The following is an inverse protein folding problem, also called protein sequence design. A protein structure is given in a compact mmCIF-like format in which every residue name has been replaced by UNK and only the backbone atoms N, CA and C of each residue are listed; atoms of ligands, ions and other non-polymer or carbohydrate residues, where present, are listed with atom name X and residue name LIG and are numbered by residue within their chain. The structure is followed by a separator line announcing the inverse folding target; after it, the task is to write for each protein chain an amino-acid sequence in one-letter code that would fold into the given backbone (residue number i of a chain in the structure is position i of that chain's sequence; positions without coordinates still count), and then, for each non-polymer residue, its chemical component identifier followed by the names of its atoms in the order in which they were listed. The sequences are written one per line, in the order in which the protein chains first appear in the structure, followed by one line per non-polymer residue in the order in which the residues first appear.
data_IF_201905853064
#
_entry.id   IF_201905853064
#
_cell.length_a   1.000
_cell.length_b   1.000
_cell.length_c   1.000
_cell.angle_alpha   90.00
_cell.angle_beta   90.00
_cell.angle_gamma   90.00
#
_symmetry.space_group_name_H-M   'P 1'
#
loop_
_entity.id
_entity.type
_entity.pdbx_description
1 polymer ?
#
# COMPACT_ATOMS: atom_id res chain seq x y z
N UNK A 1 16.81 21.61 -5.87
CA UNK A 1 16.32 20.28 -6.66
C UNK A 1 14.92 20.31 -6.59
N UNK A 2 14.06 20.11 -7.77
CA UNK A 2 12.63 20.16 -7.10
C UNK A 2 11.87 19.03 -7.97
N UNK A 3 10.94 18.59 -6.83
CA UNK A 3 9.97 16.98 -7.10
C UNK A 3 9.29 17.09 -8.38
N UNK A 4 9.85 15.56 -8.96
CA UNK A 4 9.00 15.56 -10.18
C UNK A 4 7.32 15.96 -10.38
N UNK A 5 6.95 16.32 -11.35
CA UNK A 5 5.01 16.49 -11.19
C UNK A 5 5.11 15.44 -11.71
N UNK A 6 4.19 14.36 -10.88
CA UNK A 6 3.30 13.52 -11.29
C UNK A 6 1.97 13.60 -11.25
N UNK A 7 1.35 14.48 -10.30
CA UNK A 7 0.18 14.67 -10.23
C UNK A 7 -0.27 15.92 -9.95
N UNK A 8 -1.60 16.55 -10.75
CA UNK A 8 -2.02 17.73 -9.89
C UNK A 8 -1.95 17.73 -8.48
N UNK A 9 -1.96 18.77 -7.64
CA UNK A 9 -2.22 18.80 -6.27
C UNK A 9 -2.88 19.64 -5.98
N UNK A 10 -3.69 19.35 -4.83
CA UNK A 10 -4.41 20.23 -3.79
C UNK A 10 -3.20 21.34 -3.27
N UNK A 11 -3.29 22.76 -3.24
CA UNK A 11 -2.97 23.66 -2.85
C UNK A 11 -2.83 23.69 -1.09
N UNK A 12 -3.09 22.50 -0.69
CA UNK A 12 -2.99 22.37 0.42
C UNK A 12 -2.15 21.95 1.56
N UNK A 13 -1.45 22.17 2.55
CA UNK A 13 -0.45 21.74 3.26
C UNK A 13 -0.65 20.92 4.87
N UNK A 14 -1.03 19.69 4.47
CA UNK A 14 -1.84 19.01 5.97
C UNK A 14 -0.44 18.91 7.26
N UNK A 15 -0.66 19.01 8.05
CA UNK A 15 0.65 18.89 8.90
C UNK A 15 0.35 18.17 10.47
N UNK A 16 -1.14 18.02 10.50
CA UNK A 16 -1.26 16.93 12.16
C UNK A 16 -2.71 16.74 12.01
N UNK A 17 -2.93 15.24 12.02
CA UNK A 17 -3.63 14.38 12.52
C UNK A 17 -4.30 13.94 13.69
N UNK A 18 -5.40 13.48 14.11
CA UNK A 18 -5.92 13.41 15.19
C UNK A 18 -7.01 12.99 14.37
N UNK A 19 -7.46 11.19 15.23
CA UNK A 19 -8.44 10.43 14.74
C UNK A 19 -8.86 10.72 12.69
N UNK A 20 -10.07 11.09 13.01
CA UNK A 20 -10.43 11.54 11.50
C UNK A 20 -10.50 12.98 11.56
N UNK A 21 -10.10 13.61 11.77
CA UNK A 21 -9.82 15.09 12.01
C UNK A 21 -7.89 15.67 11.26
N UNK A 22 -7.82 16.41 9.94
CA UNK A 22 -6.24 17.19 9.80
C UNK A 22 -6.73 18.57 9.94
N UNK A 23 -5.19 18.85 9.88
CA UNK A 23 -5.19 20.02 9.87
C UNK A 23 -3.99 20.38 8.91
N UNK A 24 -4.15 21.98 8.57
CA UNK A 24 -3.04 22.73 7.12
C UNK A 24 -2.07 23.21 8.29
N UNK A 25 -1.25 23.84 7.82
CA UNK A 25 -0.27 24.37 8.25
C UNK A 25 -0.84 26.33 9.26
N UNK A 26 -1.82 26.57 7.96
CA UNK A 26 -2.43 27.85 8.50
C UNK A 26 -3.65 27.39 9.83
N UNK A 27 -3.74 25.78 10.42
CA UNK A 27 -4.98 25.52 11.65
C UNK A 27 -5.87 25.58 11.05
N UNK A 28 -6.14 25.46 9.38
CA UNK A 28 -7.67 25.32 9.53
C UNK A 28 -8.08 23.60 9.72
N UNK A 29 -9.09 23.07 9.99
CA UNK A 29 -9.51 21.69 10.39
C UNK A 29 -10.35 21.54 9.54
N UNK A 30 -10.25 20.26 8.83
CA UNK A 30 -10.66 19.43 7.85
C UNK A 30 -11.14 18.20 8.37
N UNK A 31 -12.33 17.36 8.30
CA UNK A 31 -12.78 15.76 8.02
C UNK A 31 -12.09 15.06 7.26
N UNK A 32 -11.34 14.48 7.68
CA UNK A 32 -10.73 13.57 6.64
C UNK A 32 -11.72 12.17 6.26
N UNK A 33 -12.31 12.82 5.15
CA UNK A 33 -13.21 11.37 4.46
C UNK A 33 -12.43 10.61 3.66
N UNK A 34 -10.91 11.03 3.33
CA UNK A 34 -10.58 10.33 2.15
C UNK A 34 -9.15 9.50 2.80
N UNK A 35 -8.69 9.67 4.22
CA UNK A 35 -7.66 8.81 4.69
C UNK A 35 -6.56 8.42 4.07
N UNK A 36 -6.10 9.09 3.22
CA UNK A 36 -4.67 9.35 2.21
C UNK A 36 -4.83 7.78 1.58
N UNK A 37 -5.83 7.64 0.64
CA UNK A 37 -6.37 6.68 -0.39
C UNK A 37 -6.70 5.34 0.73
N UNK A 38 -7.63 5.71 1.75
CA UNK A 38 -8.03 4.80 2.91
C UNK A 38 -7.02 4.10 3.68
N UNK A 39 -6.11 4.55 3.59
CA UNK A 39 -4.70 3.80 4.34
C UNK A 39 -4.74 3.63 5.79
N UNK A 40 -5.12 4.99 6.27
CA UNK A 40 -5.58 5.29 8.17
C UNK A 40 -6.25 5.09 8.27
N UNK A 41 -6.69 3.74 8.45
CA UNK A 41 -8.17 2.64 8.31
C UNK A 41 -8.35 3.32 9.81
N UNK A 42 -7.71 3.11 10.91
CA UNK A 42 -7.46 3.33 12.58
C UNK A 42 -7.21 4.60 13.32
N UNK A 43 -7.46 5.58 12.18
CA UNK A 43 -7.36 7.36 12.43
C UNK A 43 -5.80 7.80 12.55
N UNK A 44 -5.44 8.87 12.50
CA UNK A 44 -4.56 9.40 12.64
C UNK A 44 -4.12 9.88 13.69
N UNK A 45 -2.74 9.32 14.14
CA UNK A 45 -2.21 9.70 15.48
C UNK A 45 -2.80 8.69 16.33
N UNK A 46 -2.83 7.08 16.25
CA UNK A 46 -3.77 6.57 17.16
C UNK A 46 -3.04 6.06 18.17
N UNK A 47 -2.88 6.36 19.67
CA UNK A 47 -1.86 5.69 20.58
C UNK A 47 -1.61 4.75 20.21
N UNK A 48 -1.95 4.06 20.38
CA UNK A 48 -1.53 2.15 20.49
C UNK A 48 -0.46 2.37 19.00
N UNK A 49 -1.15 2.60 18.05
CA UNK A 49 -0.29 2.10 17.11
C UNK A 49 1.26 3.15 16.95
N UNK A 50 1.35 4.51 17.48
CA UNK A 50 2.19 5.43 17.76
C UNK A 50 3.37 4.83 18.61
N UNK A 51 2.51 4.50 20.12
CA UNK A 51 3.72 3.45 20.88
C UNK A 51 4.26 2.29 20.26
N UNK A 52 3.52 1.85 19.81
CA UNK A 52 3.95 0.05 19.55
C UNK A 52 5.06 0.30 18.20
N UNK A 53 5.08 1.32 16.79
CA UNK A 53 6.00 1.98 15.77
C UNK A 53 6.84 2.12 16.63
N UNK A 54 7.11 3.36 17.58
CA UNK A 54 8.04 4.53 18.28
C UNK A 54 9.06 3.00 19.19
N UNK A 55 8.06 2.48 19.51
CA UNK A 55 9.12 1.12 20.50
C UNK A 55 9.96 0.09 19.80
N UNK A 56 9.11 -0.25 18.43
CA UNK A 56 9.62 -1.19 17.52
C UNK A 56 10.96 -0.13 16.91
N UNK A 57 11.04 0.87 16.80
CA UNK A 57 11.68 1.61 15.73
C UNK A 57 12.96 1.91 16.81
N UNK A 58 13.10 2.36 18.42
CA UNK A 58 13.68 2.44 18.82
C UNK A 58 14.16 0.96 19.90
N UNK A 59 14.05 0.00 19.34
CA UNK A 59 14.43 -1.41 19.37
C UNK A 59 14.96 -1.45 18.45
N UNK A 60 14.32 -2.06 17.10
CA UNK A 60 14.97 -2.51 16.18
C UNK A 60 13.91 -2.10 14.75
N UNK A 61 14.75 -1.31 13.84
CA UNK A 61 13.89 -0.34 13.21
C UNK A 61 13.97 -1.33 11.86
N UNK A 62 14.69 -1.74 11.55
CA UNK A 62 14.96 -2.62 10.02
C UNK A 62 16.56 -3.26 10.34
N UNK A 63 15.90 -4.80 9.75
CA UNK A 63 17.03 -5.91 9.78
C UNK A 63 16.80 -7.02 8.35
N UNK A 64 17.73 -7.21 7.91
CA UNK A 64 17.62 -8.12 6.57
C UNK A 64 16.40 -9.38 6.83
N UNK A 65 15.91 -9.63 5.41
CA UNK A 65 14.97 -10.78 5.18
C UNK A 65 16.06 -12.03 5.14
N UNK A 66 17.27 -12.29 5.38
CA UNK A 66 18.03 -13.59 5.31
C UNK A 66 18.16 -14.00 7.12
N UNK A 67 17.84 -13.62 7.51
CA UNK A 67 17.29 -13.97 9.15
C UNK A 67 15.62 -14.19 9.38
N UNK A 68 15.05 -15.08 10.46
CA UNK A 68 14.10 -15.04 11.22
C UNK A 68 13.50 -14.10 11.49
N UNK A 69 12.30 -13.55 11.29
CA UNK A 69 11.69 -11.98 11.62
C UNK A 69 9.98 -13.45 12.47
N UNK A 70 10.13 -13.21 13.41
CA UNK A 70 9.51 -13.03 13.95
C UNK A 70 7.98 -12.37 14.39
N UNK A 71 8.40 -11.15 14.19
CA UNK A 71 7.01 -10.27 13.79
C UNK A 71 5.84 -10.47 12.40
N UNK A 72 7.10 -11.17 11.65
CA UNK A 72 6.48 -11.30 10.15
C UNK A 72 5.40 -12.48 10.67
N UNK A 73 6.29 -14.01 11.09
CA UNK A 73 5.55 -14.91 11.00
C UNK A 73 3.98 -14.76 11.80
N UNK A 74 4.10 -14.10 13.04
CA UNK A 74 3.14 -13.52 13.81
C UNK A 74 1.97 -13.04 13.16
N UNK A 75 2.01 -11.68 12.36
CA UNK A 75 1.34 -11.34 11.20
C UNK A 75 0.61 -12.48 10.40
N UNK A 76 1.23 -12.98 9.87
CA UNK A 76 0.72 -14.09 9.03
C UNK A 76 -0.46 -15.24 9.90
N UNK A 77 0.09 -15.52 10.86
CA UNK A 77 -0.80 -16.52 11.81
C UNK A 77 -1.57 -15.37 12.12
N UNK A 78 -1.85 -14.11 12.79
CA UNK A 78 -3.08 -13.42 12.64
C UNK A 78 -3.80 -13.17 11.60
N UNK A 79 -3.27 -13.09 10.50
CA UNK A 79 -4.11 -12.29 9.43
C UNK A 79 -4.77 -13.66 8.76
N UNK A 80 -4.06 -15.03 8.62
CA UNK A 80 -4.84 -16.49 8.67
C UNK A 80 -5.94 -16.44 9.09
N UNK A 81 -6.19 -16.11 10.52
CA UNK A 81 -6.95 -16.36 11.31
C UNK A 81 -8.34 -15.80 11.40
N UNK A 82 -8.07 -14.29 11.21
CA UNK A 82 -8.71 -13.20 10.57
C UNK A 82 -9.15 -13.25 9.74
N UNK A 83 -9.27 -13.98 8.65
CA UNK A 83 -9.38 -13.87 7.08
C UNK A 83 -10.07 -14.99 7.07
N UNK A 84 -9.90 -16.49 7.79
CA UNK A 84 -10.09 -17.56 7.51
C UNK A 84 -9.40 -18.56 6.47
N UNK A 85 -8.38 -17.86 6.18
CA UNK A 85 -7.24 -18.57 5.63
C UNK A 85 -5.92 -19.03 5.96
N UNK A 86 -6.18 -19.96 7.18
CA UNK A 86 -4.97 -20.75 8.20
C UNK A 86 -3.84 -21.27 7.04
N UNK A 87 -4.56 -22.02 5.89
CA UNK A 87 -4.10 -23.20 5.44
C UNK A 87 -2.68 -22.48 4.30
N UNK A 88 -3.11 -20.79 4.06
CA UNK A 88 -2.66 -20.22 3.02
C UNK A 88 -1.05 -19.50 3.41
N UNK A 89 -0.77 -19.81 2.26
CA UNK A 89 1.21 -19.31 2.34
C UNK A 89 1.32 -17.37 2.12
N UNK A 90 1.48 -16.80 3.37
CA UNK A 90 1.81 -15.45 3.30
C UNK A 90 2.61 -14.63 2.81
N UNK A 91 2.48 -14.20 1.68
CA UNK A 91 3.63 -13.61 1.12
C UNK A 91 3.83 -11.58 1.06
N UNK A 92 5.07 -11.31 2.05
CA UNK A 92 4.87 -10.01 2.01
C UNK A 92 5.64 -9.08 1.55
N UNK A 93 5.25 -7.74 0.23
CA UNK A 93 5.80 -7.14 -0.19
C UNK A 93 5.58 -5.77 0.39
N UNK A 94 6.11 -4.75 -1.24
CA UNK A 94 6.17 -2.99 -0.29
C UNK A 94 5.09 -2.33 -1.08
N UNK A 95 4.40 -2.95 -1.91
CA UNK A 95 2.76 -2.07 -2.60
C UNK A 95 2.07 -3.06 -3.22
N UNK A 96 1.23 -2.47 -3.37
CA UNK A 96 -0.06 -3.68 -4.20
C UNK A 96 -0.02 -3.48 -5.67
N UNK A 97 1.04 -2.76 -6.04
CA UNK A 97 1.51 -2.75 -7.53
C UNK A 97 2.15 -3.90 -7.56
N UNK A 98 3.36 -4.79 -6.81
CA UNK A 98 3.82 -5.68 -6.38
C UNK A 98 3.14 -6.77 -6.30
N UNK A 99 2.23 -6.45 -5.06
CA UNK A 99 1.58 -7.79 -5.23
C UNK A 99 0.37 -7.96 -6.19
N UNK A 100 0.19 -7.32 -7.20
CA UNK A 100 -0.54 -7.52 -7.92
C UNK A 100 0.34 -8.09 -9.45
N UNK A 101 1.67 -7.91 -9.08
CA UNK A 101 2.72 -8.84 -10.23
C UNK A 101 3.21 -9.84 -10.06
N UNK A 102 3.22 -9.71 -8.60
CA UNK A 102 4.02 -11.27 -8.10
C UNK A 102 2.48 -12.57 -8.03
N UNK A 103 1.17 -12.30 -7.80
CA UNK A 103 -0.08 -12.88 -8.56
C UNK A 103 0.09 -13.53 -9.42
N UNK A 104 0.47 -12.02 -10.72
CA UNK A 104 0.16 -12.50 -12.32
C UNK A 104 1.30 -13.69 -12.60
N UNK A 105 2.61 -13.58 -11.76
CA UNK A 105 3.59 -14.37 -12.07
C UNK A 105 3.42 -16.03 -11.60
N UNK A 106 2.85 -15.76 -10.51
CA UNK A 106 2.47 -17.16 -9.61
C UNK A 106 1.47 -17.90 -10.74
N UNK A 107 0.51 -16.93 -11.14
CA UNK A 107 -0.42 -17.57 -11.86
C UNK A 107 -0.11 -18.47 -13.13
N UNK A 108 0.86 -17.15 -13.85
CA UNK A 108 1.22 -17.28 -15.04
C UNK A 108 2.33 -18.93 -14.68
N UNK A 109 3.05 -19.11 -13.99
CA UNK A 109 4.19 -20.44 -13.84
C UNK A 109 3.12 -21.89 -13.36
N UNK A 110 1.92 -21.05 -12.78
CA UNK A 110 1.11 -22.59 -11.90
C UNK A 110 0.70 -22.88 -13.33
N UNK A 111 -0.26 -22.50 -14.23
CA UNK A 111 -1.06 -23.13 -15.33
C UNK A 111 -0.11 -22.44 -17.34
N UNK A 112 0.95 -21.81 -17.45
CA UNK A 112 1.55 -21.68 -18.42
C UNK A 112 0.97 -20.33 -19.56
N UNK A 113 -0.18 -19.78 -18.76
CA UNK A 113 -1.24 -18.91 -19.57
C UNK A 113 -0.81 -17.52 -18.88
N UNK A 114 -0.18 -16.81 -20.00
CA UNK A 114 0.58 -15.75 -20.22
C UNK A 114 -0.46 -14.13 -20.13
N UNK A 115 -2.20 -15.02 -21.15
CA UNK A 115 -2.80 -13.52 -20.91
C UNK A 115 -3.57 -13.50 -19.89
N UNK A 116 -3.75 -12.11 -19.96
CA UNK A 116 -4.64 -11.60 -18.23
C UNK A 116 -5.56 -10.44 -19.39
N UNK A 117 -6.79 -11.07 -18.43
CA UNK A 117 -8.21 -9.79 -18.44
C UNK A 117 -8.34 -8.63 -17.77
N UNK A 118 -8.12 -7.65 -17.94
CA UNK A 118 -8.58 -6.90 -17.19
C UNK A 118 -9.93 -5.86 -17.89
N UNK A 119 -10.70 -4.91 -16.62
CA UNK A 119 -11.39 -4.19 -17.34
C UNK A 119 -10.76 -2.71 -17.67
N UNK A 120 -11.71 -2.06 -19.03
CA UNK A 120 -10.83 -1.08 -19.14
C UNK A 120 -11.05 0.30 -18.57
N UNK A 121 -9.88 1.07 -18.25
CA UNK A 121 -10.04 1.96 -16.78
C UNK A 121 -9.37 1.82 -16.18
N UNK A 122 -9.49 0.14 -15.88
CA UNK A 122 -9.07 -0.35 -14.44
C UNK A 122 -7.06 0.04 -14.28
N UNK A 123 -6.92 0.27 -12.92
CA UNK A 123 -5.59 0.34 -11.93
C UNK A 123 -5.22 -0.63 -11.45
N UNK A 124 -4.35 -0.88 -11.90
CA UNK A 124 -3.33 -2.47 -11.07
C UNK A 124 -2.40 -1.89 -10.59
N UNK A 125 -1.09 -0.82 -10.35
CA UNK A 125 -0.45 -0.29 -10.11
C UNK A 125 0.41 0.25 -11.16
N UNK A 126 1.92 0.88 -11.07
CA UNK A 126 2.37 1.92 -12.16
C UNK A 126 3.74 1.14 -12.80
N UNK A 127 4.25 -0.13 -12.24
CA UNK A 127 5.20 -1.28 -12.82
C UNK A 127 4.79 -1.42 -14.71
N UNK A 128 5.61 -1.70 -15.09
CA UNK A 128 5.81 -2.03 -16.44
C UNK A 128 4.57 -2.76 -17.67
N UNK A 129 4.79 -4.16 -16.31
CA UNK A 129 3.87 -5.00 -16.81
C UNK A 129 2.53 -4.99 -16.15
N UNK A 130 1.79 -4.25 -15.58
CA UNK A 130 0.80 -3.70 -14.73
C UNK A 130 0.70 -2.55 -15.66
N UNK A 131 1.21 -1.50 -16.35
CA UNK A 131 0.40 -0.16 -17.15
C UNK A 131 -0.03 -1.40 -18.55
N UNK A 132 0.94 -1.92 -18.93
CA UNK A 132 0.29 -2.72 -20.34
C UNK A 132 -0.16 -4.03 -20.55
N UNK A 133 -1.09 -4.24 -19.26
CA UNK A 133 -1.98 -5.27 -18.97
C UNK A 133 -3.45 -4.11 -18.68
N UNK A 134 -3.18 -2.95 -17.89
CA UNK A 134 -4.54 -2.63 -17.68
C UNK A 134 -4.87 -0.77 -17.84
N UNK A 135 -3.79 -0.77 -19.01
CA UNK A 135 -4.24 0.57 -19.56
C UNK A 135 -3.20 0.09 -21.45
N UNK A 136 -3.82 -0.58 -21.83
CA UNK A 136 -4.09 -0.84 -23.31
C UNK A 136 -3.99 0.24 -24.41
N UNK A 137 -4.93 1.34 -23.63
CA UNK A 137 -5.03 2.41 -24.71
C UNK A 137 -4.98 3.98 -23.78
N UNK A 138 -3.54 3.69 -23.44
CA UNK A 138 -3.54 5.82 -23.31
C UNK A 138 -3.35 6.31 -24.68
N UNK A 139 -4.58 6.95 -25.14
CA UNK A 139 -4.63 7.70 -26.40
C UNK A 139 -3.41 8.25 -26.33
N UNK A 140 -2.80 7.94 -27.98
CA UNK A 140 -1.57 8.08 -28.15
C UNK A 140 -1.74 10.16 -28.34
N UNK A 141 -1.22 10.74 -27.43
CA UNK A 141 -1.21 12.57 -28.04
C UNK A 141 -0.76 12.84 -28.94
N UNK A 142 -1.14 13.07 -29.75
CA UNK A 142 -0.54 13.26 -31.16
C UNK A 142 -0.59 15.06 -31.10
#
# INVERSE_FOLDING_TARGET
MNLFDVYPLFDINIVKGKGCHVWDENGTEYLDLYGGHAVISIGHAHPHYVEMVSNQVATLGFYSNSVINKLQQQVAERLGKVCGYDDYSFFLINSGAEANENALKLASFYNGRTRVISFSKAFHGRTLSLIHISEPTRPERI
#
